data_IF_216983186053
#
_entry.id   IF_216983186053
#
_cell.length_a   1.000
_cell.length_b   1.000
_cell.length_c   1.000
_cell.angle_alpha   90.00
_cell.angle_beta   90.00
_cell.angle_gamma   90.00
#
_symmetry.space_group_name_H-M   'P 1'
#
loop_
_entity.id
_entity.type
_entity.pdbx_description
1 polymer ?
#
# COMPACT_ATOMS: atom_id res chain seq x y z
N UNK A 1 -4.10 9.58 12.05
CA UNK A 1 -3.66 8.75 13.13
C UNK A 1 -3.71 7.18 12.41
N UNK A 2 -3.03 6.13 12.76
CA UNK A 2 -2.87 5.14 11.69
C UNK A 2 -3.66 4.11 12.21
N UNK A 3 -5.29 4.25 12.72
CA UNK A 3 -5.75 3.16 13.38
C UNK A 3 -6.86 3.02 12.34
N UNK A 4 -7.23 1.79 12.10
CA UNK A 4 -8.18 1.02 11.00
C UNK A 4 -8.94 0.17 11.99
N UNK A 5 -10.42 -0.16 11.25
CA UNK A 5 -11.11 -1.16 11.32
C UNK A 5 -10.93 -2.23 10.27
N UNK A 6 -11.74 -3.34 10.19
CA UNK A 6 -12.18 -4.69 9.39
C UNK A 6 -13.28 -4.74 9.30
N UNK A 7 -14.10 -4.17 8.34
CA UNK A 7 -15.53 -4.47 7.83
C UNK A 7 -16.17 -5.54 7.85
N UNK A 8 -17.62 -6.20 8.36
CA UNK A 8 -18.37 -7.45 8.15
C UNK A 8 -17.66 -8.67 7.04
N UNK A 9 -17.64 -7.65 6.35
CA UNK A 9 -16.81 -8.71 4.89
C UNK A 9 -15.50 -9.14 4.90
N UNK A 10 -15.25 -8.80 6.24
CA UNK A 10 -13.57 -9.05 6.16
C UNK A 10 -12.37 -8.95 5.28
N UNK A 11 -12.63 -7.32 4.33
CA UNK A 11 -11.21 -7.44 3.56
C UNK A 11 -11.28 -5.93 3.33
N UNK A 12 -12.53 -5.22 3.80
CA UNK A 12 -12.27 -3.61 3.69
C UNK A 12 -12.06 -3.24 4.68
N UNK A 13 -10.86 -2.50 5.00
CA UNK A 13 -10.49 -1.58 6.23
C UNK A 13 -10.01 -0.08 5.77
N UNK A 14 -10.70 0.02 6.98
CA UNK A 14 -11.06 1.49 6.70
C UNK A 14 -10.58 2.54 8.19
N UNK A 15 -10.16 3.66 7.61
CA UNK A 15 -9.54 4.71 9.20
C UNK A 15 -10.64 4.82 9.84
N UNK A 16 -10.26 4.43 11.34
CA UNK A 16 -11.10 4.94 12.48
C UNK A 16 -11.92 5.70 12.71
N UNK A 17 -10.82 7.07 12.36
CA UNK A 17 -11.75 8.29 12.10
C UNK A 17 -12.05 8.72 10.60
N UNK A 18 -12.87 7.91 10.05
CA UNK A 18 -13.24 7.70 8.47
C UNK A 18 -12.66 8.77 7.29
N UNK A 19 -11.25 9.52 7.86
CA UNK A 19 -10.64 10.68 7.08
C UNK A 19 -9.82 9.63 5.97
N UNK A 20 -9.76 10.98 4.61
CA UNK A 20 -9.23 10.17 3.37
C UNK A 20 -8.16 9.21 3.89
N UNK A 21 -7.64 8.42 2.57
CA UNK A 21 -6.47 7.49 2.76
C UNK A 21 -6.04 7.32 1.32
N UNK A 22 -4.56 7.21 1.10
CA UNK A 22 -3.96 6.98 -0.08
C UNK A 22 -3.12 5.79 -0.12
N UNK A 23 -2.79 5.04 -0.96
CA UNK A 23 -1.69 4.03 -1.09
C UNK A 23 -0.85 4.15 -2.61
N UNK A 24 0.03 3.76 -2.38
CA UNK A 24 1.06 3.50 -3.85
C UNK A 24 1.87 2.20 -3.69
N UNK A 25 1.95 1.82 -4.56
CA UNK A 25 2.82 0.21 -4.93
C UNK A 25 3.54 0.26 -5.73
N UNK A 26 5.14 -0.35 -5.22
CA UNK A 26 5.94 -0.57 -6.75
C UNK A 26 6.52 -2.16 -6.13
N UNK A 27 7.06 -2.68 -7.22
CA UNK A 27 7.59 -4.54 -6.48
C UNK A 27 9.22 -3.75 -7.11
N UNK A 28 9.54 -4.12 -6.60
CA UNK A 28 11.39 -3.87 -6.65
C UNK A 28 11.96 -5.74 -5.96
N UNK A 29 12.82 -5.82 -7.33
CA UNK A 29 14.03 -6.75 -7.58
C UNK A 29 15.52 -6.23 -6.93
N UNK A 30 15.77 -6.99 -5.75
CA UNK A 30 17.28 -6.72 -5.58
C UNK A 30 18.34 -6.83 -6.67
N UNK A 31 19.17 -6.32 -6.76
CA UNK A 31 20.28 -6.58 -8.23
C UNK A 31 21.57 -5.95 -7.37
N UNK A 32 22.63 -6.99 -7.87
CA UNK A 32 24.16 -5.90 -7.94
C UNK A 32 24.32 -5.05 -8.18
N UNK A 33 23.56 -4.49 -9.12
CA UNK A 33 23.78 -2.86 -9.44
C UNK A 33 22.86 -1.74 -9.00
N UNK A 34 22.50 -2.74 -7.98
CA UNK A 34 21.04 -1.36 -6.98
C UNK A 34 19.50 -2.07 -7.59
N UNK A 35 19.02 -1.54 -6.12
CA UNK A 35 17.52 -1.69 -6.65
C UNK A 35 16.61 -1.79 -8.27
N UNK A 36 15.53 -2.26 -8.85
CA UNK A 36 15.03 -2.51 -9.82
C UNK A 36 13.69 -2.19 -9.96
N UNK A 37 13.37 -1.09 -10.24
CA UNK A 37 10.86 -0.85 -9.80
C UNK A 37 10.82 -1.61 -11.12
N UNK A 38 10.09 -2.76 -10.89
CA UNK A 38 9.72 -3.13 -11.90
C UNK A 38 8.44 -3.07 -12.48
N UNK A 39 7.99 -2.04 -11.76
CA UNK A 39 6.20 -1.44 -11.95
C UNK A 39 6.54 -0.03 -12.09
N UNK A 40 7.44 0.29 -12.95
CA UNK A 40 7.81 1.79 -12.92
C UNK A 40 7.17 2.24 -14.17
N UNK A 41 6.29 3.42 -15.06
CA UNK A 41 5.52 3.80 -16.41
C UNK A 41 6.84 3.68 -16.96
N UNK A 42 6.87 3.34 -18.29
CA UNK A 42 7.38 3.71 -19.69
C UNK A 42 7.40 5.10 -20.16
#
# INVERSE_FOLDING_TARGET
TYEVEVLPDNWTVVTRNRRLSAHFEHTVAITDQGPLILTELF
#
